data_IF_926501956493
#
_entry.id   IF_926501956493
#
_cell.length_a   1.000
_cell.length_b   1.000
_cell.length_c   1.000
_cell.angle_alpha   90.00
_cell.angle_beta   90.00
_cell.angle_gamma   90.00
#
_symmetry.space_group_name_H-M   'P 1'
#
loop_
_entity.id
_entity.type
_entity.pdbx_description
1 polymer ?
#
# COMPACT_ATOMS: atom_id res chain seq x y z
N UNK A 1 -2.28 6.61 -24.59
CA UNK A 1 -2.82 5.29 -24.05
C UNK A 1 -3.34 6.02 -22.59
N UNK A 2 -4.79 6.27 -23.37
CA UNK A 2 -5.78 6.16 -21.69
C UNK A 2 -5.63 4.61 -20.74
N UNK A 3 -4.91 4.71 -19.62
CA UNK A 3 -4.90 3.88 -18.50
C UNK A 3 -6.47 3.61 -18.19
N UNK A 4 -7.30 3.20 -18.92
CA UNK A 4 -8.78 2.46 -18.10
C UNK A 4 -8.65 1.87 -17.20
N UNK A 5 -8.70 2.54 -15.46
CA UNK A 5 -9.12 2.17 -14.61
C UNK A 5 -10.12 1.30 -15.05
N UNK A 6 -9.79 -0.07 -14.66
CA UNK A 6 -10.59 -0.38 -14.77
C UNK A 6 -11.20 -1.03 -13.18
N UNK A 7 -12.93 -0.23 -13.11
CA UNK A 7 -13.59 -0.35 -12.27
C UNK A 7 -13.79 -1.95 -11.84
N UNK A 8 -12.84 -2.76 -11.28
CA UNK A 8 -13.30 -4.03 -10.96
C UNK A 8 -14.76 -4.26 -10.62
N UNK A 9 -15.45 -5.09 -11.15
CA UNK A 9 -17.10 -5.60 -10.32
C UNK A 9 -16.89 -5.54 -8.97
N UNK A 10 -17.56 -4.86 -8.11
CA UNK A 10 -17.45 -4.65 -6.59
C UNK A 10 -18.37 -6.24 -6.45
N UNK A 11 -17.91 -6.58 -5.57
CA UNK A 11 -18.35 -8.02 -5.19
C UNK A 11 -19.05 -7.89 -3.68
N UNK A 12 -20.04 -8.09 -3.52
CA UNK A 12 -21.12 -8.38 -2.34
C UNK A 12 -20.25 -8.86 -1.50
N UNK A 13 -19.69 -8.45 0.01
CA UNK A 13 -19.04 -9.99 0.83
C UNK A 13 -20.14 -9.32 2.10
N UNK A 14 -20.54 -10.77 2.35
CA UNK A 14 -21.35 -10.43 3.51
C UNK A 14 -19.94 -10.40 4.63
N UNK A 15 -19.63 -9.23 5.89
CA UNK A 15 -18.91 -9.64 7.08
C UNK A 15 -19.58 -9.34 8.06
N UNK A 16 -19.16 -9.69 9.56
CA UNK A 16 -19.52 -9.47 10.24
C UNK A 16 -18.78 -8.72 11.54
N UNK A 17 -19.39 -7.15 11.25
CA UNK A 17 -18.60 -6.09 12.24
C UNK A 17 -19.10 -5.99 13.90
N UNK A 18 -18.80 -5.36 14.82
CA UNK A 18 -19.73 -5.05 15.97
C UNK A 18 -20.63 -4.23 15.38
N UNK A 19 -21.76 -4.41 16.38
CA UNK A 19 -23.23 -3.68 16.16
C UNK A 19 -22.99 -2.33 16.29
N UNK A 20 -22.16 -1.54 17.33
CA UNK A 20 -22.35 -0.38 17.66
C UNK A 20 -21.58 0.15 16.81
N UNK A 21 -19.81 -0.03 16.28
CA UNK A 21 -19.77 0.54 15.60
C UNK A 21 -20.36 0.51 14.12
N UNK A 22 -21.19 0.05 13.73
CA UNK A 22 -22.28 0.23 12.39
C UNK A 22 -22.81 1.03 13.25
N UNK A 23 -23.78 1.59 14.04
CA UNK A 23 -24.66 1.83 14.51
C UNK A 23 -23.93 3.53 14.82
N UNK A 24 -22.77 3.66 15.43
CA UNK A 24 -22.30 4.93 15.35
C UNK A 24 -21.69 5.45 13.91
N UNK A 25 -21.13 4.67 13.19
CA UNK A 25 -20.73 4.86 11.90
C UNK A 25 -21.86 5.73 10.76
N UNK A 26 -23.95 5.14 11.28
CA UNK A 26 -24.66 5.37 10.70
C UNK A 26 -25.05 6.46 11.33
N UNK A 27 -24.91 6.56 12.29
CA UNK A 27 -25.36 7.98 13.16
C UNK A 27 -24.58 9.05 12.49
N UNK A 28 -23.02 9.12 11.99
CA UNK A 28 -22.14 10.16 11.99
C UNK A 28 -22.12 9.94 10.68
N UNK A 29 -22.96 9.05 9.67
CA UNK A 29 -23.34 9.57 8.09
C UNK A 29 -21.91 8.96 7.62
N UNK A 30 -21.16 8.24 7.92
CA UNK A 30 -20.18 7.57 7.60
C UNK A 30 -20.67 6.36 6.83
N UNK A 31 -19.83 6.19 5.28
CA UNK A 31 -20.09 5.39 4.21
C UNK A 31 -19.29 4.00 4.33
N UNK A 32 -19.58 3.26 4.97
CA UNK A 32 -18.92 1.96 5.95
C UNK A 32 -18.53 0.99 4.86
N UNK A 33 -19.02 1.07 3.87
CA UNK A 33 -18.66 0.43 2.92
C UNK A 33 -17.50 1.06 1.57
N UNK A 34 -17.38 2.45 1.73
CA UNK A 34 -16.11 3.32 1.33
C UNK A 34 -15.25 3.04 2.01
N UNK A 35 -15.30 3.12 3.91
CA UNK A 35 -14.66 3.34 4.56
C UNK A 35 -13.60 1.57 4.91
N UNK A 36 -14.52 0.68 4.58
CA UNK A 36 -13.90 -0.31 4.84
C UNK A 36 -13.33 -0.76 3.44
N UNK A 37 -13.17 -0.22 2.24
CA UNK A 37 -12.61 -0.52 1.26
C UNK A 37 -11.47 0.17 1.06
N UNK A 38 -11.20 1.39 2.06
CA UNK A 38 -10.12 1.94 1.69
C UNK A 38 -8.96 1.38 3.12
N UNK A 39 -9.73 1.01 3.86
CA UNK A 39 -9.10 0.54 4.86
C UNK A 39 -7.95 -0.86 4.30
N UNK A 40 -9.18 -1.67 3.93
CA UNK A 40 -8.65 -2.95 3.21
C UNK A 40 -7.51 -2.54 2.13
N UNK A 41 -7.80 -1.67 1.92
CA UNK A 41 -6.41 -1.02 0.29
C UNK A 41 -5.01 -0.93 1.39
N UNK A 42 -5.41 -0.16 2.19
CA UNK A 42 -4.15 0.44 2.52
C UNK A 42 -3.44 -0.57 3.65
N UNK A 43 -4.38 -1.87 4.18
CA UNK A 43 -3.69 -3.31 4.77
C UNK A 43 -2.81 -3.53 3.49
N UNK A 44 -3.55 -4.05 2.60
CA UNK A 44 -3.12 -5.44 1.56
C UNK A 44 -1.62 -4.47 1.03
N UNK A 45 -1.70 -2.76 0.57
CA UNK A 45 -0.59 -2.08 0.17
C UNK A 45 0.43 -2.60 1.36
N UNK A 46 0.19 -2.08 2.38
CA UNK A 46 1.48 -2.36 3.66
C UNK A 46 1.89 -4.20 3.49
N UNK A 47 0.83 -4.86 3.73
CA UNK A 47 1.35 -6.35 3.58
C UNK A 47 2.52 -6.75 2.04
N UNK A 48 2.14 -6.51 1.26
CA UNK A 48 2.61 -6.45 -0.38
C UNK A 48 4.01 -5.74 -0.02
N UNK A 49 3.89 -4.48 0.40
CA UNK A 49 5.16 -3.64 0.54
C UNK A 49 5.77 -4.64 1.58
N UNK A 50 5.77 -5.04 2.50
CA UNK A 50 6.44 -6.33 3.71
C UNK A 50 7.09 -7.28 3.30
N UNK A 51 6.19 -7.77 1.91
CA UNK A 51 6.73 -8.98 1.09
C UNK A 51 7.84 -8.42 0.18
N UNK A 52 7.14 -7.70 -0.01
CA UNK A 52 8.72 -6.87 -1.71
C UNK A 52 10.22 -6.68 -0.78
N UNK A 53 9.55 -6.42 0.41
CA UNK A 53 11.36 -6.15 0.92
C UNK A 53 12.04 -7.27 1.22
N UNK A 54 10.92 -8.18 1.67
CA UNK A 54 11.68 -9.67 2.27
C UNK A 54 11.84 -10.22 0.92
N UNK A 55 11.54 -9.99 -0.30
CA UNK A 55 11.88 -10.84 -1.55
C UNK A 55 13.00 -9.93 -2.18
N UNK A 56 13.10 -8.73 -1.76
CA UNK A 56 13.97 -7.95 -2.21
C UNK A 56 15.53 -7.90 -1.03
N UNK A 57 15.51 -8.05 -0.12
CA UNK A 57 16.01 -7.86 1.17
C UNK A 57 17.69 -8.27 0.67
N UNK A 58 17.87 -9.32 -0.01
CA UNK A 58 19.36 -9.26 -1.00
C UNK A 58 20.20 -8.43 -1.94
N UNK A 59 19.35 -8.08 -3.02
CA UNK A 59 19.34 -7.34 -3.61
C UNK A 59 19.51 -5.61 -2.76
N UNK A 60 18.98 -5.47 -2.14
CA UNK A 60 19.02 -4.01 -1.07
C UNK A 60 20.46 -3.96 -0.67
N UNK A 61 20.48 -4.88 0.18
CA UNK A 61 21.65 -5.06 0.77
C UNK A 61 23.05 -5.42 0.14
N UNK A 62 23.08 -6.31 -1.11
CA UNK A 62 24.11 -5.80 -2.07
C UNK A 62 24.26 -4.26 -2.58
N UNK A 63 23.13 -3.68 -3.24
CA UNK A 63 23.33 -2.15 -3.38
C UNK A 63 23.99 -1.47 -2.07
N UNK A 64 23.43 -1.70 -0.85
CA UNK A 64 23.91 -1.03 -0.39
C UNK A 64 25.26 -0.68 0.16
N UNK A 65 26.07 -2.16 0.44
CA UNK A 65 27.57 -2.55 0.40
C UNK A 65 28.53 -1.86 -0.67
N UNK A 66 27.71 -2.34 -2.00
CA UNK A 66 28.39 -1.27 -2.86
C UNK A 66 28.06 0.53 -2.70
N UNK A 67 27.16 0.87 -2.38
CA UNK A 67 27.60 2.09 -2.40
C UNK A 67 28.26 2.31 -0.97
N UNK A 68 28.13 1.38 -0.09
CA UNK A 68 29.32 2.17 1.01
C UNK A 68 30.48 2.03 0.69
N UNK A 69 30.85 0.96 -0.28
CA UNK A 69 32.74 1.19 -0.64
C UNK A 69 32.54 1.53 -1.81
N UNK A 70 32.14 2.38 -2.43
CA UNK A 70 32.13 2.95 -3.80
C UNK A 70 31.68 4.84 -3.95
N UNK A 71 30.80 4.67 -3.21
CA UNK A 71 29.89 6.14 -2.82
C UNK A 71 28.94 6.15 -3.92
N UNK A 72 28.13 7.08 -3.75
CA UNK A 72 26.63 6.78 -4.75
C UNK A 72 27.39 7.16 -5.86
N UNK A 73 26.99 6.37 -6.85
CA UNK A 73 26.92 6.11 -8.57
C UNK A 73 26.56 7.60 -8.76
N UNK A 74 27.39 8.38 -10.08
CA UNK A 74 26.87 9.02 -10.68
C UNK A 74 26.86 10.53 -9.97
N UNK A 75 27.17 10.31 -8.21
CA UNK A 75 27.53 12.11 -7.44
C UNK A 75 27.88 12.67 -8.39
N UNK A 76 29.14 12.73 -9.16
CA UNK A 76 29.89 13.71 -9.82
C UNK A 76 29.11 14.21 -10.75
N UNK A 77 27.90 14.22 -11.35
CA UNK A 77 26.65 14.75 -11.74
C UNK A 77 25.64 15.59 -11.37
N UNK A 78 25.71 15.06 -10.19
CA UNK A 78 23.91 15.72 -9.21
C UNK A 78 24.45 17.49 -8.84
N UNK A 79 23.52 17.93 -10.05
CA UNK A 79 23.14 19.64 -10.13
C UNK A 79 22.31 19.38 -9.05
N UNK A 80 22.68 20.73 -8.36
CA UNK A 80 22.22 20.71 -7.16
C UNK A 80 20.92 21.13 -6.69
#
# INVERSE_FOLDING_TARGET
MTKQERIGARKATNLSLDSALVEEAKALGINLSRACEDALRQEIAAERGRLWQAENAEGIAASNAYVEKYGLPLEKYRLF
#
